data_IF_266744243370
#
_entry.id   IF_266744243370
#
_cell.length_a   1.000
_cell.length_b   1.000
_cell.length_c   1.000
_cell.angle_alpha   90.00
_cell.angle_beta   90.00
_cell.angle_gamma   90.00
#
_symmetry.space_group_name_H-M   'P 1'
#
loop_
_entity.id
_entity.type
_entity.pdbx_description
1 polymer ?
#
# COMPACT_ATOMS: atom_id res chain seq x y z
N UNK A 1 23.12 21.33 3.04
CA UNK A 1 21.98 20.63 1.85
C UNK A 1 20.88 21.54 2.57
N UNK A 2 19.69 21.60 1.22
CA UNK A 2 18.18 22.02 1.69
C UNK A 2 18.34 20.15 1.88
N UNK A 3 17.21 20.18 2.56
CA UNK A 3 16.39 18.78 2.78
C UNK A 3 15.28 18.85 1.52
N UNK A 4 14.71 17.92 1.17
CA UNK A 4 13.84 17.26 0.45
C UNK A 4 12.29 17.02 0.71
N UNK A 5 11.40 17.90 0.35
CA UNK A 5 9.76 17.00 0.78
C UNK A 5 9.34 16.18 -0.60
N UNK A 6 9.38 15.24 -0.28
CA UNK A 6 8.45 14.66 -1.11
C UNK A 6 7.47 13.95 -0.76
N UNK A 7 6.76 15.32 -1.59
CA UNK A 7 4.54 14.82 -1.21
C UNK A 7 4.35 13.72 -2.45
N UNK A 8 4.12 12.74 -1.91
CA UNK A 8 2.78 11.11 -2.89
C UNK A 8 1.51 11.29 -2.20
N UNK A 9 0.46 11.51 -3.14
CA UNK A 9 -0.57 11.23 -2.55
C UNK A 9 -1.39 9.90 -3.43
N UNK A 10 -1.63 9.03 -3.28
CA UNK A 10 -2.58 7.84 -3.68
C UNK A 10 -3.86 8.24 -4.10
N UNK A 11 -4.09 7.49 -5.23
CA UNK A 11 -5.88 7.69 -5.83
C UNK A 11 -6.18 6.74 -6.20
N UNK A 12 -6.68 6.20 -5.41
CA UNK A 12 -8.05 4.74 -5.70
C UNK A 12 -9.11 4.76 -5.48
N UNK A 13 -9.94 4.12 -6.50
CA UNK A 13 -11.35 4.09 -6.05
C UNK A 13 -11.37 2.51 -6.74
N UNK A 14 -12.24 1.97 -5.53
CA UNK A 14 -12.55 0.39 -6.19
C UNK A 14 -14.00 0.33 -6.79
N UNK A 15 -13.88 -0.74 -7.74
CA UNK A 15 -15.27 -1.18 -8.54
C UNK A 15 -16.17 -2.33 -7.60
N UNK A 16 -17.37 -1.10 -6.61
CA UNK A 16 -17.90 -1.89 -6.03
C UNK A 16 -18.80 -3.04 -6.63
N UNK A 17 -19.04 -4.30 -5.62
CA UNK A 17 -19.75 -4.97 -6.55
C UNK A 17 -21.05 -4.52 -5.56
N UNK A 18 -22.18 -4.98 -6.79
CA UNK A 18 -23.20 -4.96 -6.20
C UNK A 18 -24.10 -6.00 -5.15
N UNK A 19 -25.43 -5.97 -4.49
CA UNK A 19 -25.71 -7.06 -4.00
C UNK A 19 -25.52 -8.18 -4.48
N UNK A 20 -24.53 -9.16 -4.98
CA UNK A 20 -24.96 -10.69 -5.30
C UNK A 20 -25.35 -11.90 -4.33
N UNK A 21 -26.41 -12.19 -4.89
CA UNK A 21 -27.31 -13.60 -4.12
C UNK A 21 -27.19 -14.57 -4.25
N UNK A 22 -26.78 -15.71 -3.69
CA UNK A 22 -27.02 -17.44 -4.00
C UNK A 22 -27.78 -17.65 -5.32
N UNK A 23 -28.61 -16.63 -5.60
CA UNK A 23 -29.72 -17.40 -6.66
C UNK A 23 -29.40 -16.63 -7.83
N UNK A 24 -28.57 -15.64 -7.88
CA UNK A 24 -28.03 -14.79 -9.07
C UNK A 24 -27.12 -15.75 -9.98
N UNK A 25 -26.26 -16.30 -8.86
CA UNK A 25 -24.97 -17.34 -9.91
C UNK A 25 -25.63 -18.63 -10.90
N UNK A 26 -24.75 -18.68 -11.57
CA UNK A 26 -25.18 -19.36 -13.43
C UNK A 26 -26.38 -18.52 -13.91
N UNK A 27 -26.85 -17.32 -13.83
CA UNK A 27 -27.93 -16.65 -13.85
C UNK A 27 -27.76 -14.80 -15.13
N UNK A 28 -27.00 -14.59 -13.97
CA UNK A 28 -26.33 -12.95 -14.03
C UNK A 28 -25.36 -12.54 -13.91
N UNK A 29 -24.34 -12.68 -14.73
CA UNK A 29 -22.86 -11.86 -14.87
C UNK A 29 -22.59 -10.27 -14.23
N UNK A 30 -23.42 -9.43 -14.31
CA UNK A 30 -23.36 -7.91 -14.09
C UNK A 30 -23.14 -8.21 -12.39
N UNK A 31 -21.73 -7.82 -11.87
CA UNK A 31 -21.41 -7.91 -10.98
C UNK A 31 -21.37 -6.75 -10.42
N UNK A 32 -20.95 -5.12 -10.89
CA UNK A 32 -21.05 -3.90 -10.15
C UNK A 32 -21.80 -3.31 -10.32
N UNK A 33 -21.88 -2.30 -9.04
CA UNK A 33 -22.67 -1.66 -8.89
C UNK A 33 -22.32 -0.04 -9.43
N UNK A 34 -22.94 -0.05 -10.27
CA UNK A 34 -22.95 1.41 -11.20
C UNK A 34 -23.15 2.48 -10.58
N UNK A 35 -24.35 2.50 -10.19
CA UNK A 35 -25.08 3.29 -9.75
C UNK A 35 -24.33 4.42 -8.37
N UNK A 36 -23.79 3.03 -7.54
CA UNK A 36 -22.37 3.17 -6.21
C UNK A 36 -21.42 3.82 -6.99
N UNK A 37 -20.88 3.23 -7.43
CA UNK A 37 -19.16 3.55 -8.39
C UNK A 37 -20.02 5.14 -8.77
N UNK A 38 -20.58 5.03 -9.61
CA UNK A 38 -20.81 6.74 -9.82
C UNK A 38 -20.93 7.48 -9.23
N UNK A 39 -22.10 7.40 -8.13
CA UNK A 39 -22.72 8.50 -7.16
C UNK A 39 -21.30 8.42 -5.97
N UNK A 40 -20.20 7.56 -5.53
CA UNK A 40 -19.33 8.04 -5.07
C UNK A 40 -18.43 8.50 -5.51
N UNK A 41 -18.13 8.49 -6.64
CA UNK A 41 -16.75 8.70 -7.10
C UNK A 41 -17.21 10.55 -8.11
N UNK A 42 -18.51 11.21 -8.34
CA UNK A 42 -18.89 12.09 -8.33
C UNK A 42 -19.13 12.89 -7.11
N UNK A 43 -18.95 12.48 -5.87
CA UNK A 43 -18.74 13.04 -4.91
C UNK A 43 -16.82 13.15 -4.44
N UNK A 44 -16.44 12.55 -4.67
CA UNK A 44 -15.06 12.67 -4.50
C UNK A 44 -14.34 13.67 -5.24
N UNK A 45 -14.62 13.60 -6.78
CA UNK A 45 -14.24 14.67 -7.74
C UNK A 45 -14.69 16.02 -7.46
N UNK A 46 -15.69 16.22 -7.01
CA UNK A 46 -16.31 17.82 -6.58
C UNK A 46 -15.50 18.54 -5.36
N UNK A 47 -15.16 17.36 -4.42
CA UNK A 47 -14.73 17.37 -2.90
C UNK A 47 -13.22 17.65 -3.02
N UNK A 48 -12.80 16.76 -3.32
CA UNK A 48 -11.44 16.17 -3.27
C UNK A 48 -10.38 16.62 -4.72
N UNK A 49 -10.99 15.59 -5.61
CA UNK A 49 -9.86 15.76 -7.19
C UNK A 49 -9.49 17.13 -7.58
N UNK A 50 -11.03 17.25 -8.01
CA UNK A 50 -10.85 18.88 -8.62
C UNK A 50 -10.85 20.18 -7.62
N UNK A 51 -10.71 20.38 -6.90
CA UNK A 51 -10.45 21.22 -5.87
C UNK A 51 -8.97 21.63 -5.78
N UNK A 52 -8.74 19.67 -5.07
CA UNK A 52 -7.22 19.93 -5.09
C UNK A 52 -6.63 19.90 -6.08
N UNK A 53 -6.70 19.44 -7.37
CA UNK A 53 -5.87 19.51 -8.62
C UNK A 53 -5.62 20.82 -8.93
N UNK A 54 -6.88 21.80 -8.73
CA UNK A 54 -6.26 23.34 -9.14
C UNK A 54 -5.83 24.03 -8.32
N UNK A 55 -5.73 23.67 -6.67
CA UNK A 55 -4.82 24.31 -6.18
C UNK A 55 -3.66 24.10 -6.46
N UNK A 56 -2.88 22.59 -6.49
CA UNK A 56 -1.28 22.30 -6.49
C UNK A 56 -1.44 22.82 -7.34
N UNK A 57 -2.10 23.20 -9.21
CA UNK A 57 -1.70 23.80 -10.51
C UNK A 57 -1.52 25.27 -10.53
N UNK A 58 -2.13 26.23 -9.46
CA UNK A 58 -1.70 27.51 -9.17
C UNK A 58 -0.59 27.49 -7.99
N UNK A 59 -0.53 26.58 -7.09
CA UNK A 59 0.56 26.64 -6.21
C UNK A 59 1.93 26.43 -7.40
N UNK A 60 2.19 25.58 -8.13
CA UNK A 60 3.08 25.30 -9.22
C UNK A 60 3.32 26.61 -9.73
N UNK A 61 2.11 26.91 -10.04
CA UNK A 61 2.49 28.29 -10.79
C UNK A 61 3.01 29.23 -10.27
N UNK A 62 2.54 29.74 -9.07
CA UNK A 62 2.58 30.53 -7.76
C UNK A 62 4.37 30.16 -7.49
N UNK A 63 4.82 29.69 -6.98
CA UNK A 63 6.44 29.03 -7.13
C UNK A 63 6.93 28.85 -8.43
N UNK A 64 6.53 28.87 -9.80
CA UNK A 64 7.11 28.72 -10.45
C UNK A 64 8.03 27.53 -10.67
N UNK A 65 7.81 26.37 -10.35
CA UNK A 65 7.69 25.06 -10.61
C UNK A 65 8.90 24.51 -9.71
N UNK A 66 9.06 25.40 -8.14
CA UNK A 66 10.06 24.94 -7.45
C UNK A 66 9.23 24.11 -6.54
N UNK A 67 7.46 24.14 -6.15
CA UNK A 67 7.13 23.30 -5.49
C UNK A 67 6.53 22.05 -7.02
N UNK A 68 6.28 20.67 -5.72
CA UNK A 68 6.49 19.44 -6.63
C UNK A 68 5.63 18.62 -5.67
N UNK A 69 5.03 17.86 -6.99
CA UNK A 69 3.76 16.61 -6.05
C UNK A 69 4.29 15.25 -7.26
N UNK A 70 3.88 14.08 -6.60
CA UNK A 70 3.43 12.48 -7.34
C UNK A 70 2.27 12.23 -6.86
N UNK A 71 1.66 11.45 -8.02
CA UNK A 71 0.79 10.82 -7.92
C UNK A 71 0.63 9.70 -8.25
N UNK A 72 -0.08 8.10 -7.61
CA UNK A 72 -0.29 6.99 -7.96
C UNK A 72 -1.56 6.73 -8.42
N UNK A 73 -1.98 6.48 -9.29
CA UNK A 73 -3.49 6.45 -9.76
C UNK A 73 -3.72 5.48 -10.95
N UNK A 74 -4.61 4.75 -9.62
CA UNK A 74 -5.38 3.25 -10.17
C UNK A 74 -5.80 3.38 -11.64
N UNK A 75 -5.64 1.78 -12.27
CA UNK A 75 -6.33 1.64 -13.78
C UNK A 75 -7.75 1.51 -13.20
N UNK A 76 -8.07 0.52 -11.96
CA UNK A 76 -9.69 0.96 -12.16
C UNK A 76 -10.12 2.39 -11.85
N UNK A 77 -9.41 3.46 -11.19
CA UNK A 77 -10.00 4.70 -10.72
C UNK A 77 -9.81 5.54 -12.19
N UNK A 78 -8.94 5.20 -13.27
CA UNK A 78 -9.04 5.85 -14.56
C UNK A 78 -10.10 5.65 -14.93
N UNK A 79 -10.74 4.07 -15.07
CA UNK A 79 -11.45 3.89 -16.06
C UNK A 79 -12.49 4.56 -15.29
N UNK A 80 -13.07 4.23 -13.91
CA UNK A 80 -13.93 5.34 -13.48
C UNK A 80 -14.03 6.36 -13.89
N UNK A 81 -13.21 7.43 -14.04
CA UNK A 81 -12.70 8.69 -14.29
C UNK A 81 -13.22 8.96 -15.65
N UNK A 82 -12.67 8.07 -16.87
CA UNK A 82 -13.26 7.60 -18.58
C UNK A 82 -14.74 7.62 -18.93
N UNK A 83 -15.48 7.08 -17.51
CA UNK A 83 -16.55 6.63 -17.61
C UNK A 83 -17.55 7.83 -16.71
N UNK A 84 -17.49 8.42 -15.94
CA UNK A 84 -18.27 9.02 -15.20
C UNK A 84 -17.68 10.62 -14.69
N UNK A 85 -16.27 10.70 -14.89
CA UNK A 85 -15.98 12.12 -13.97
C UNK A 85 -14.50 12.17 -15.11
N UNK A 86 -14.39 12.73 -16.42
CA UNK A 86 -13.23 12.76 -17.69
C UNK A 86 -12.89 13.84 -17.15
N UNK A 87 -13.47 15.11 -16.49
CA UNK A 87 -12.79 16.11 -15.99
C UNK A 87 -11.83 16.07 -14.98
N UNK A 88 -11.82 15.06 -14.12
CA UNK A 88 -10.89 14.74 -13.51
C UNK A 88 -9.11 14.88 -13.99
N UNK A 89 -9.34 13.51 -15.06
CA UNK A 89 -8.32 13.09 -16.11
C UNK A 89 -8.16 14.26 -16.67
N UNK A 90 -8.32 15.24 -16.85
CA UNK A 90 -8.38 16.28 -17.89
C UNK A 90 -7.52 17.59 -16.55
N UNK A 91 -7.74 17.45 -15.80
CA UNK A 91 -7.04 18.34 -14.45
C UNK A 91 -5.87 17.90 -13.88
N UNK A 92 -5.90 16.32 -14.08
CA UNK A 92 -4.22 15.38 -13.91
C UNK A 92 -3.88 16.29 -14.87
N UNK A 93 -4.26 15.95 -16.65
CA UNK A 93 -3.52 16.16 -17.46
C UNK A 93 -2.43 17.49 -17.27
N UNK A 94 -3.65 18.77 -16.93
CA UNK A 94 -2.79 20.02 -16.98
C UNK A 94 -1.90 20.10 -15.45
N UNK A 95 -2.05 18.97 -14.59
CA UNK A 95 -0.90 18.79 -13.77
C UNK A 95 0.61 17.98 -14.31
N UNK A 96 0.24 17.17 -15.63
CA UNK A 96 1.74 16.51 -15.85
C UNK A 96 1.83 17.64 -16.94
N UNK A 97 1.40 18.78 -17.38
CA UNK A 97 1.80 19.02 -18.29
C UNK A 97 2.64 20.49 -17.76
N UNK A 98 2.79 20.61 -16.10
CA UNK A 98 3.67 21.67 -15.70
C UNK A 98 4.92 20.95 -15.60
N UNK A 99 5.26 19.69 -16.10
CA UNK A 99 6.33 18.70 -15.78
C UNK A 99 7.22 18.94 -13.68
N UNK A 100 6.15 19.38 -12.80
CA UNK A 100 6.19 19.44 -11.87
C UNK A 100 5.97 18.57 -10.88
N UNK A 101 5.10 17.21 -11.80
CA UNK A 101 4.53 16.74 -11.09
C UNK A 101 4.70 14.78 -11.70
N UNK A 102 5.26 13.97 -10.96
CA UNK A 102 5.56 13.06 -11.27
C UNK A 102 4.24 12.08 -11.25
N UNK A 103 4.01 10.55 -12.20
CA UNK A 103 2.78 9.72 -12.31
C UNK A 103 3.93 8.80 -12.11
N UNK A 104 3.37 7.88 -10.84
CA UNK A 104 4.13 6.34 -10.22
C UNK A 104 3.53 5.49 -11.04
N UNK A 105 4.32 4.08 -11.22
CA UNK A 105 3.76 2.92 -11.43
C UNK A 105 3.01 2.15 -10.37
N UNK A 106 2.30 1.42 -10.72
CA UNK A 106 1.63 0.50 -9.45
C UNK A 106 0.81 -0.31 -10.19
N UNK A 107 0.42 -1.88 -9.68
CA UNK A 107 -0.72 -2.34 -10.38
C UNK A 107 -1.95 -1.86 -10.83
N UNK A 108 -2.34 -2.49 -12.28
CA UNK A 108 -3.41 -1.68 -12.63
C UNK A 108 -4.53 -1.67 -11.42
N UNK A 109 -5.00 -2.97 -10.81
CA UNK A 109 -6.41 -2.99 -10.08
C UNK A 109 -5.96 -3.33 -8.91
N UNK A 110 -5.47 -1.75 -8.34
CA UNK A 110 -5.17 -1.78 -6.86
C UNK A 110 -4.42 -3.17 -6.31
N UNK A 111 -3.83 -3.87 -6.86
CA UNK A 111 -4.16 -5.44 -6.21
C UNK A 111 -3.08 -6.17 -5.20
N UNK A 112 -3.20 -7.47 -4.86
CA UNK A 112 -2.36 -7.94 -4.20
C UNK A 112 -1.36 -9.34 -5.27
N UNK A 113 -1.33 -8.73 -6.23
CA UNK A 113 -0.82 -9.35 -7.22
C UNK A 113 0.76 -10.26 -7.04
N UNK A 114 1.40 -9.42 -6.12
CA UNK A 114 2.67 -9.10 -6.19
C UNK A 114 2.54 -10.25 -5.20
N UNK A 115 1.76 -10.34 -4.65
CA UNK A 115 2.11 -11.64 -3.34
C UNK A 115 1.34 -13.04 -3.72
N UNK A 116 1.24 -13.56 -5.23
CA UNK A 116 0.47 -14.28 -5.69
C UNK A 116 1.15 -15.22 -6.58
N UNK A 117 1.72 -14.44 -7.91
CA UNK A 117 2.30 -14.49 -8.93
C UNK A 117 2.71 -13.35 -10.13
N UNK A 118 4.02 -13.77 -9.99
CA UNK A 118 5.13 -12.74 -10.79
C UNK A 118 4.32 -12.52 -12.20
N UNK A 119 4.00 -13.25 -12.60
CA UNK A 119 3.05 -13.12 -14.10
C UNK A 119 1.84 -12.31 -14.06
N UNK A 120 0.82 -12.28 -12.88
CA UNK A 120 0.30 -11.38 -12.75
C UNK A 120 0.48 -10.14 -12.42
N UNK A 121 1.23 -9.98 -11.49
CA UNK A 121 2.06 -9.00 -11.03
C UNK A 121 2.74 -7.96 -12.11
N UNK A 122 3.25 -8.48 -13.25
CA UNK A 122 4.06 -7.95 -14.44
C UNK A 122 2.91 -7.89 -15.17
N UNK A 123 1.49 -8.34 -15.54
CA UNK A 123 0.53 -7.86 -16.81
C UNK A 123 0.16 -7.06 -16.21
N UNK A 124 -0.07 -6.85 -14.62
CA UNK A 124 -0.67 -5.77 -14.00
C UNK A 124 -0.06 -3.98 -14.56
N UNK A 125 1.47 -4.49 -13.81
CA UNK A 125 2.10 -3.05 -13.86
C UNK A 125 2.73 -2.66 -15.03
N UNK A 126 2.18 -3.50 -16.56
CA UNK A 126 2.59 -3.82 -17.62
C UNK A 126 1.57 -3.11 -18.28
N UNK A 127 0.49 -2.99 -17.87
CA UNK A 127 -1.21 -2.53 -18.46
C UNK A 127 -1.23 -1.20 -17.58
N UNK A 128 -1.03 -1.20 -16.30
CA UNK A 128 -0.69 0.22 -15.87
C UNK A 128 0.12 1.49 -16.29
N UNK A 129 1.37 1.23 -16.74
CA UNK A 129 2.26 1.92 -17.32
C UNK A 129 1.86 2.09 -18.54
N UNK A 130 0.95 1.40 -19.03
CA UNK A 130 0.90 1.98 -21.00
C UNK A 130 -0.43 2.58 -20.60
N UNK A 131 -1.23 2.50 -19.68
CA UNK A 131 -2.35 3.67 -19.17
C UNK A 131 -2.19 5.23 -18.83
N UNK A 132 -0.86 5.06 -18.12
CA UNK A 132 -0.44 6.12 -17.49
C UNK A 132 0.04 7.06 -18.82
N UNK A 133 0.61 6.38 -19.77
CA UNK A 133 1.72 6.82 -20.85
C UNK A 133 0.31 7.16 -21.71
N UNK A 134 -0.98 6.74 -21.98
CA UNK A 134 -2.30 6.72 -22.54
C UNK A 134 -3.06 8.05 -22.27
N UNK A 135 -2.90 8.34 -20.51
CA UNK A 135 -4.04 9.33 -20.21
C UNK A 135 -2.82 10.94 -20.07
N UNK A 136 -1.83 10.70 -19.58
CA UNK A 136 -1.14 11.63 -19.13
C UNK A 136 0.19 12.17 -20.16
N UNK A 137 0.59 11.27 -21.15
CA UNK A 137 1.63 11.25 -22.04
C UNK A 137 3.19 10.89 -21.48
N UNK A 138 3.08 10.26 -20.02
CA UNK A 138 4.42 10.39 -19.42
C UNK A 138 4.44 8.72 -19.23
N UNK A 139 5.62 8.13 -19.08
CA UNK A 139 6.35 7.47 -18.81
C UNK A 139 6.35 6.74 -16.94
N UNK A 140 5.54 6.35 -16.26
CA UNK A 140 6.23 6.40 -14.93
C UNK A 140 7.58 5.97 -14.16
N UNK A 141 8.50 6.60 -13.51
CA UNK A 141 9.79 6.18 -13.67
C UNK A 141 10.36 5.97 -12.01
N UNK A 142 9.26 6.08 -10.77
CA UNK A 142 9.26 5.62 -9.79
C UNK A 142 7.72 4.86 -9.52
N UNK A 143 8.01 3.66 -8.76
CA UNK A 143 6.90 2.46 -8.73
C UNK A 143 6.59 2.68 -6.92
N UNK A 144 5.09 2.55 -6.77
CA UNK A 144 4.77 1.72 -5.12
C UNK A 144 3.89 0.54 -5.36
N UNK A 145 4.30 -0.08 -4.85
CA UNK A 145 2.92 -1.29 -4.29
C UNK A 145 1.88 -1.23 -3.53
N UNK A 146 0.91 -1.84 -4.35
CA UNK A 146 -0.65 -1.74 -2.86
C UNK A 146 0.17 -1.98 -2.17
N UNK A 147 -0.81 -0.49 -1.34
CA UNK A 147 -1.14 -0.59 0.02
C UNK A 147 0.72 -0.13 0.57
N UNK A 148 1.47 -0.03 0.00
CA UNK A 148 3.06 -0.02 0.03
C UNK A 148 3.91 -1.28 0.33
N UNK A 149 3.30 -2.15 -0.25
CA UNK A 149 3.72 -3.67 0.21
C UNK A 149 4.73 -3.87 -0.39
N UNK A 150 5.71 -4.40 0.66
CA UNK A 150 7.11 -4.54 0.16
C UNK A 150 8.01 -5.82 1.11
N UNK A 151 8.88 -6.27 0.18
CA UNK A 151 9.93 -7.33 0.64
C UNK A 151 10.88 -7.10 -0.62
N UNK A 152 12.24 -7.41 0.09
CA UNK A 152 13.29 -7.80 -0.60
C UNK A 152 12.84 -8.53 -2.21
N UNK A 153 11.75 -9.17 -2.34
CA UNK A 153 12.10 -9.86 -3.43
C UNK A 153 10.64 -9.40 -4.55
N UNK A 154 9.69 -8.31 -3.63
CA UNK A 154 8.88 -7.53 -4.44
C UNK A 154 9.67 -6.63 -5.01
N UNK A 155 10.88 -5.88 -3.99
CA UNK A 155 11.94 -5.21 -4.76
C UNK A 155 12.81 -5.47 -6.21
N UNK A 156 12.63 -6.82 -5.79
CA UNK A 156 13.79 -7.32 -6.74
C UNK A 156 12.53 -7.45 -8.27
N UNK A 157 11.52 -7.77 -7.49
CA UNK A 157 10.51 -7.92 -9.08
C UNK A 157 10.56 -6.51 -9.85
N UNK A 158 9.91 -6.02 -8.74
CA UNK A 158 9.96 -4.20 -9.22
C UNK A 158 11.17 -3.68 -10.26
N UNK A 159 12.48 -4.23 -9.41
CA UNK A 159 13.70 -3.39 -10.36
C UNK A 159 13.85 -4.53 -11.91
N UNK A 160 13.18 -5.75 -11.81
CA UNK A 160 13.39 -6.76 -13.06
C UNK A 160 12.21 -6.15 -14.11
N UNK A 161 11.18 -5.11 -13.52
CA UNK A 161 10.14 -4.80 -14.63
C UNK A 161 10.94 -3.17 -14.97
N UNK A 162 11.87 -3.01 -14.48
CA UNK A 162 12.73 -1.81 -15.09
C UNK A 162 12.48 -0.64 -14.00
N UNK A 163 12.05 -0.70 -12.80
CA UNK A 163 12.09 0.83 -12.06
C UNK A 163 12.48 0.72 -10.89
N UNK A 164 13.70 1.93 -10.69
CA UNK A 164 14.84 2.21 -9.87
C UNK A 164 14.36 2.79 -8.79
N UNK A 165 13.51 2.86 -8.73
CA UNK A 165 12.86 3.88 -7.28
C UNK A 165 11.83 3.25 -6.89
N UNK A 166 11.28 2.63 -5.73
CA UNK A 166 10.49 2.51 -5.02
C UNK A 166 10.20 2.79 -3.87
N UNK A 167 8.74 3.42 -3.43
CA UNK A 167 7.76 3.76 -2.33
C UNK A 167 7.65 2.54 -1.45
N UNK A 168 7.93 2.43 -0.11
CA UNK A 168 7.63 1.82 1.27
C UNK A 168 7.41 2.59 2.40
N UNK A 169 6.52 1.45 2.93
CA UNK A 169 6.32 2.05 4.49
C UNK A 169 7.87 1.91 5.52
N UNK A 170 7.80 3.14 6.59
CA UNK A 170 8.51 3.24 7.15
C UNK A 170 8.86 2.80 8.39
N UNK A 171 8.29 0.99 8.48
CA UNK A 171 8.09 0.37 9.53
C UNK A 171 8.81 0.26 10.77
N UNK A 172 8.16 0.65 11.68
CA UNK A 172 9.44 0.42 13.07
C UNK A 172 10.25 -0.91 13.50
N UNK A 173 9.79 -2.02 12.97
CA UNK A 173 10.29 -3.08 13.20
C UNK A 173 11.35 -3.26 12.48
N UNK A 174 10.95 -3.10 10.72
CA UNK A 174 12.13 -3.06 9.80
C UNK A 174 13.97 -2.41 10.20
N UNK A 175 13.05 -1.03 10.58
CA UNK A 175 14.01 0.25 10.66
C UNK A 175 14.54 0.39 12.01
N UNK A 176 14.47 -0.36 12.94
CA UNK A 176 14.68 -0.19 14.47
C UNK A 176 15.14 1.10 15.16
N UNK A 177 16.43 1.82 15.02
CA UNK A 177 17.05 2.62 15.52
C UNK A 177 17.25 3.89 14.17
N UNK A 178 17.00 3.33 12.74
CA UNK A 178 17.14 3.98 11.58
C UNK A 178 15.80 5.05 11.58
N UNK A 179 16.17 6.38 10.75
CA UNK A 179 15.04 7.03 10.54
C UNK A 179 14.74 7.06 8.67
N UNK A 180 13.15 6.79 9.06
CA UNK A 180 12.55 7.07 7.20
C UNK A 180 13.32 7.99 6.71
N UNK A 181 13.84 9.01 7.21
CA UNK A 181 14.28 10.23 5.97
C UNK A 181 15.71 10.41 5.88
N UNK A 182 15.73 9.18 5.28
CA UNK A 182 16.82 9.08 4.28
C UNK A 182 16.66 8.13 3.33
N UNK A 183 17.20 7.91 2.17
CA UNK A 183 17.07 6.97 0.80
C UNK A 183 17.72 5.51 1.00
N UNK A 184 17.60 4.69 0.96
CA UNK A 184 18.49 3.20 1.25
C UNK A 184 18.13 2.35 -0.20
N UNK A 185 18.58 1.36 0.38
CA UNK A 185 18.50 0.04 -1.46
C UNK A 185 18.16 -0.93 -0.29
N UNK A 186 17.50 -1.77 -1.42
CA UNK A 186 16.99 -3.58 -1.11
C UNK A 186 18.39 -3.82 -0.80
N UNK A 187 18.26 -4.99 -0.15
CA UNK A 187 19.71 -5.72 0.39
C UNK A 187 20.21 -6.77 -0.90
N UNK A 188 18.80 -7.36 -1.65
CA UNK A 188 19.42 -8.07 -2.83
C UNK A 188 19.64 -7.46 -4.17
N UNK A 189 18.61 -6.17 -4.31
CA UNK A 189 19.10 -5.31 -5.84
C UNK A 189 19.65 -4.06 -5.11
N UNK A 190 20.40 -3.76 -5.18
CA UNK A 190 21.38 -2.63 -4.55
C UNK A 190 21.75 -1.45 -5.83
N UNK A 191 20.76 -1.65 -6.57
CA UNK A 191 20.45 -0.61 -7.35
C UNK A 191 18.92 -0.04 -7.44
N UNK A 192 18.22 -0.36 -6.93
CA UNK A 192 16.80 -0.53 -6.31
C UNK A 192 16.89 0.75 -5.42
N UNK A 193 16.60 2.26 -5.17
CA UNK A 193 16.60 3.31 -4.62
C UNK A 193 15.15 2.63 -3.73
N UNK A 194 15.26 3.18 -2.21
CA UNK A 194 14.08 3.15 -1.81
C UNK A 194 13.86 4.40 -0.56
N UNK A 195 12.33 4.52 -0.94
CA UNK A 195 11.80 5.88 -0.15
C UNK A 195 10.83 5.70 0.77
N UNK A 196 11.38 5.74 2.45
CA UNK A 196 10.42 5.25 3.11
C UNK A 196 9.83 6.47 3.84
N UNK A 197 8.53 5.83 4.10
CA UNK A 197 7.38 7.12 4.43
C UNK A 197 7.73 7.46 6.06
N UNK A 198 7.66 8.67 6.22
CA UNK A 198 7.41 9.05 7.47
C UNK A 198 6.25 9.13 8.04
N UNK A 199 5.48 7.91 8.52
CA UNK A 199 4.13 7.84 8.76
C UNK A 199 3.56 9.00 9.46
N UNK A 200 4.62 9.07 10.87
CA UNK A 200 4.23 9.74 12.05
C UNK A 200 3.80 11.17 11.14
N UNK A 201 4.56 11.71 10.50
CA UNK A 201 4.24 13.55 9.62
C UNK A 201 3.26 13.18 8.69
N UNK A 202 2.89 11.94 8.00
CA UNK A 202 2.02 11.84 7.21
C UNK A 202 0.85 11.66 7.61
N UNK A 203 0.73 10.93 8.81
CA UNK A 203 -0.65 10.93 9.41
C UNK A 203 -1.52 11.93 10.17
N UNK A 204 -0.22 12.84 10.65
CA UNK A 204 -0.26 14.04 11.08
C UNK A 204 -1.43 15.11 10.59
N UNK A 205 -1.58 15.34 8.89
CA UNK A 205 -2.00 15.70 7.91
C UNK A 205 -2.96 14.77 7.94
N UNK A 206 -3.08 13.16 7.55
CA UNK A 206 -4.08 12.51 6.56
C UNK A 206 -4.91 12.02 7.60
N UNK A 207 -4.73 12.21 9.23
CA UNK A 207 -5.66 11.53 10.47
C UNK A 207 -5.84 12.94 11.33
N UNK A 208 -4.90 13.04 11.47
CA UNK A 208 -4.89 14.23 13.32
C UNK A 208 -4.97 15.29 12.92
N UNK A 209 -5.38 15.72 11.36
CA UNK A 209 -5.69 17.15 11.26
C UNK A 209 -6.81 17.71 12.16
N UNK A 210 -7.79 17.25 11.99
CA UNK A 210 -9.14 17.95 12.21
C UNK A 210 -9.42 17.24 13.95
N UNK A 211 -8.26 16.88 14.32
CA UNK A 211 -9.44 15.96 15.63
C UNK A 211 -8.51 16.95 16.95
N UNK A 212 -9.51 17.22 17.81
CA UNK A 212 -9.86 18.28 18.64
C UNK A 212 -9.01 17.87 19.69
N UNK A 213 -8.95 16.43 20.21
CA UNK A 213 -8.77 15.20 21.04
C UNK A 213 -6.99 15.42 20.78
N UNK A 214 -6.44 15.71 19.98
CA UNK A 214 -5.15 15.43 19.62
C UNK A 214 -4.35 16.54 20.25
N UNK A 215 -3.34 16.15 20.83
CA UNK A 215 -2.83 17.18 22.14
C UNK A 215 -2.05 18.36 21.54
N UNK A 216 -1.60 18.45 20.28
CA UNK A 216 -1.05 19.07 19.11
C UNK A 216 -2.11 19.70 18.13
N UNK A 217 -3.21 19.30 18.54
CA UNK A 217 -4.53 20.62 17.71
C UNK A 217 -3.91 21.48 17.72
N UNK A 218 -4.28 22.95 16.92
CA UNK A 218 -4.67 22.75 15.59
C UNK A 218 -3.07 22.71 15.59
N UNK A 219 -3.10 21.85 14.19
CA UNK A 219 -1.61 22.03 13.04
C UNK A 219 -1.76 22.85 12.37
N UNK A 220 -0.94 23.66 12.67
CA UNK A 220 -0.23 24.97 11.48
C UNK A 220 1.09 24.69 10.74
N UNK A 221 0.71 25.70 9.72
CA UNK A 221 2.43 25.67 8.91
C UNK A 221 3.66 25.80 9.71
N UNK A 222 3.54 26.78 10.72
CA UNK A 222 4.78 26.90 11.50
C UNK A 222 5.19 26.40 12.09
N UNK A 223 3.77 25.34 13.07
CA UNK A 223 4.16 23.67 13.92
C UNK A 223 5.08 22.98 13.03
N UNK A 224 4.32 22.66 12.09
CA UNK A 224 4.46 21.74 11.11
C UNK A 224 6.18 21.98 10.52
N UNK A 225 6.68 23.24 9.94
CA UNK A 225 7.52 23.32 9.46
C UNK A 225 9.10 23.25 10.72
N UNK A 226 8.13 23.29 11.87
CA UNK A 226 9.56 23.21 13.05
C UNK A 226 9.75 21.64 13.16
N UNK A 227 8.59 20.38 12.87
CA UNK A 227 8.55 19.55 12.71
C UNK A 227 9.45 18.93 11.72
N UNK A 228 9.19 19.54 10.44
CA UNK A 228 9.98 18.78 9.38
C UNK A 228 11.20 19.69 9.56
N UNK A 229 11.82 20.34 10.27
CA UNK A 229 13.29 20.91 10.64
C UNK A 229 14.00 20.22 11.61
N UNK A 230 13.16 19.54 12.56
CA UNK A 230 13.48 18.75 13.79
C UNK A 230 13.62 16.96 13.09
N UNK A 231 12.93 16.54 12.48
CA UNK A 231 12.87 15.62 11.73
C UNK A 231 14.60 15.57 11.36
N UNK A 232 14.75 13.71 11.48
CA UNK A 232 16.47 13.50 10.94
C UNK A 232 16.22 13.56 9.43
N UNK A 233 17.84 13.65 8.87
CA UNK A 233 17.73 13.54 7.15
C UNK A 233 18.32 14.17 6.51
N UNK A 234 17.90 13.72 5.47
CA UNK A 234 17.95 14.64 3.93
C UNK A 234 16.48 14.67 2.76
N UNK A 235 16.15 13.62 3.55
CA UNK A 235 14.25 13.67 2.64
C UNK A 235 13.59 13.47 3.70
N UNK A 236 12.43 14.20 3.64
CA UNK A 236 11.04 13.99 4.45
C UNK A 236 10.26 13.38 3.28
N UNK A 237 9.46 11.50 3.38
CA UNK A 237 8.69 11.20 2.32
C UNK A 237 7.33 11.22 2.95
N UNK A 238 6.24 12.22 2.44
CA UNK A 238 5.20 12.84 2.89
C UNK A 238 4.00 11.91 2.23
N UNK A 239 3.66 10.46 2.86
CA UNK A 239 2.65 9.81 1.84
C UNK A 239 1.30 9.79 2.61
N UNK A 240 0.07 9.64 1.67
CA UNK A 240 -0.96 9.67 2.05
C UNK A 240 -2.11 9.31 0.90
N UNK A 241 -3.70 8.83 1.34
CA UNK A 241 -4.54 8.76 0.07
C UNK A 241 -4.53 10.76 0.01
N UNK A 242 -5.10 10.92 -1.52
CA UNK A 242 -5.18 12.07 -1.84
C UNK A 242 -6.59 12.60 -1.28
N UNK A 243 -7.90 11.49 -0.97
CA UNK A 243 -9.14 11.90 -0.71
C UNK A 243 -8.69 11.99 0.93
N UNK A 244 -7.33 12.94 1.68
CA UNK A 244 -7.24 13.29 2.88
C UNK A 244 -7.76 14.41 2.46
N UNK A 245 -7.62 15.46 1.33
CA UNK A 245 -8.50 16.96 0.95
C UNK A 245 -9.66 16.17 0.70
N UNK A 246 -10.52 16.77 1.56
CA UNK A 246 -11.79 17.31 1.33
C UNK A 246 -13.16 16.10 1.51
N UNK A 247 -12.75 14.64 1.37
CA UNK A 247 -13.32 13.52 1.80
C UNK A 247 -12.90 13.06 3.51
N UNK A 248 -11.68 12.77 3.80
CA UNK A 248 -11.67 12.36 5.24
C UNK A 248 -11.36 13.79 6.04
N UNK A 249 -10.59 14.79 5.56
CA UNK A 249 -10.47 16.18 6.02
C UNK A 249 -11.35 16.90 5.25
N UNK A 250 -12.44 17.10 5.91
CA UNK A 250 -13.82 18.11 5.13
C UNK A 250 -12.64 19.92 5.01
N UNK A 251 -13.46 20.13 4.03
CA UNK A 251 -13.08 21.43 3.28
C UNK A 251 -12.53 22.43 4.81
N UNK A 252 -14.09 22.34 5.44
CA UNK A 252 -14.51 23.56 6.75
C UNK A 252 -13.31 23.08 7.72
N UNK A 253 -12.35 21.83 7.72
CA UNK A 253 -11.24 22.07 8.46
C UNK A 253 -10.47 22.62 8.31
N UNK A 254 -10.43 23.64 7.44
CA UNK A 254 -8.93 24.03 7.04
C UNK A 254 -7.64 23.79 6.50
N UNK A 255 -7.95 22.36 6.13
CA UNK A 255 -7.06 21.46 5.17
C UNK A 255 -6.58 21.76 4.05
N UNK A 256 -7.20 22.95 3.35
CA UNK A 256 -7.23 22.74 1.63
C UNK A 256 -6.31 24.57 2.07
N UNK A 257 -6.56 25.31 3.30
CA UNK A 257 -6.05 26.43 3.02
C UNK A 257 -4.22 26.08 3.83
N UNK A 258 -4.45 25.21 5.02
CA UNK A 258 -2.98 24.60 5.41
C UNK A 258 -2.36 24.35 4.14
N UNK A 259 -2.96 23.70 3.14
CA UNK A 259 -1.81 22.89 1.93
C UNK A 259 -1.65 24.14 1.23
N UNK A 260 -2.42 25.04 1.11
CA UNK A 260 -2.41 26.43 -0.11
C UNK A 260 -0.96 27.23 0.83
N UNK A 261 -1.03 27.48 2.51
CA UNK A 261 0.18 28.30 2.75
C UNK A 261 1.63 27.10 2.79
N UNK A 262 1.45 26.07 3.30
CA UNK A 262 2.48 24.89 3.58
C UNK A 262 3.39 25.21 2.31
N UNK A 263 3.52 24.65 1.10
CA UNK A 263 4.69 25.16 0.07
C UNK A 263 5.05 26.82 0.57
N UNK A 264 4.39 27.46 0.52
CA UNK A 264 4.97 28.59 0.47
C UNK A 264 5.93 29.20 2.08
N UNK A 265 5.40 28.44 3.08
CA UNK A 265 5.91 28.79 3.98
C UNK A 265 7.23 27.54 4.22
N UNK A 266 7.40 26.69 3.69
CA UNK A 266 8.85 25.58 3.25
C UNK A 266 9.61 26.60 2.56
N UNK A 267 9.22 26.68 1.33
CA UNK A 267 9.81 27.25 0.67
C UNK A 267 10.49 29.12 0.87
N UNK A 268 10.02 29.67 1.84
CA UNK A 268 10.19 31.01 2.58
C UNK A 268 11.45 30.73 3.81
N UNK A 269 11.53 29.27 4.12
CA UNK A 269 12.54 28.93 5.26
C UNK A 269 13.50 28.90 4.84
N UNK A 270 13.45 28.76 3.60
CA UNK A 270 14.94 28.21 2.82
C UNK A 270 15.65 26.84 3.27
N UNK A 271 15.36 25.99 3.80
CA UNK A 271 15.95 24.87 4.59
C UNK A 271 14.99 23.63 3.69
N UNK A 272 14.21 24.11 3.10
CA UNK A 272 13.69 22.82 2.22
C UNK A 272 13.54 23.19 0.65
N UNK A 273 13.29 22.08 -0.33
CA UNK A 273 12.88 22.06 -1.59
C UNK A 273 11.92 21.20 -1.82
N UNK A 274 10.93 21.29 -2.97
CA UNK A 274 10.42 19.90 -3.14
C UNK A 274 10.61 19.38 -4.13
N UNK A 275 10.46 17.98 -3.88
CA UNK A 275 11.20 16.97 -4.81
C UNK A 275 9.78 15.79 -5.62
N UNK A 276 9.57 15.61 -6.61
CA UNK A 276 9.23 14.25 -6.93
C UNK A 276 10.27 12.87 -6.15
N UNK A 277 9.48 11.83 -6.09
CA UNK A 277 10.45 10.60 -5.96
C UNK A 277 11.50 10.33 -6.40
N UNK A 278 11.57 10.18 -7.96
CA UNK A 278 12.39 10.16 -9.07
C UNK A 278 13.62 11.07 -8.74
N UNK A 279 13.45 12.31 -8.35
CA UNK A 279 14.55 13.58 -8.01
C UNK A 279 15.01 13.33 -6.91
N UNK A 280 14.36 13.03 -5.65
CA UNK A 280 14.95 13.00 -4.77
C UNK A 280 16.16 11.74 -4.47
N UNK A 281 15.58 10.01 -5.47
CA UNK A 281 16.41 9.17 -4.82
C UNK A 281 17.83 9.58 -6.05
N UNK A 282 17.52 10.24 -6.66
CA UNK A 282 18.92 10.84 -7.49
C UNK A 282 19.22 11.92 -6.97
N UNK A 283 19.23 12.65 -6.19
CA UNK A 283 19.79 13.85 -5.51
C UNK A 283 20.36 13.07 -4.35
N UNK A 284 20.19 12.09 -3.19
CA UNK A 284 20.32 11.67 -2.04
C UNK A 284 20.80 10.78 -2.30
N UNK A 285 22.12 10.07 -1.35
CA UNK A 285 23.17 9.24 -2.01
C UNK A 285 22.19 8.15 -0.65
N UNK A 286 22.15 6.77 -0.97
CA UNK A 286 21.70 5.94 0.23
C UNK A 286 22.47 6.28 1.35
N UNK A 287 22.07 5.97 2.56
CA UNK A 287 22.90 5.74 3.68
C UNK A 287 23.37 4.30 4.15
N UNK A 288 22.18 3.36 3.78
CA UNK A 288 22.23 2.07 4.27
C UNK A 288 21.80 0.56 3.51
N UNK A 289 21.43 -0.09 3.54
CA UNK A 289 20.51 -0.93 2.85
C UNK A 289 19.10 -1.13 4.02
N UNK A 290 18.50 -2.07 3.41
CA UNK A 290 17.46 -2.31 4.71
C UNK A 290 17.07 -3.88 3.80
N UNK A 291 16.34 -4.66 5.02
CA UNK A 291 16.49 -6.07 4.80
C UNK A 291 14.95 -6.15 4.81
N UNK A 292 14.08 -7.16 3.84
CA UNK A 292 12.98 -7.06 4.15
C UNK A 292 12.30 -8.26 3.96
N UNK A 293 12.61 -9.72 4.73
CA UNK A 293 12.05 -10.52 4.50
C UNK A 293 10.58 -11.10 3.97
N UNK A 294 9.80 -11.07 5.15
CA UNK A 294 8.49 -11.22 5.08
C UNK A 294 7.81 -10.00 4.76
N UNK A 295 6.31 -9.80 3.82
CA UNK A 295 6.00 -8.24 3.38
C UNK A 295 5.29 -7.57 4.32
N UNK A 296 6.10 -6.13 3.84
CA UNK A 296 5.18 -5.19 5.24
C UNK A 296 4.45 -4.49 4.59
N UNK A 297 3.74 -3.47 5.02
CA UNK A 297 2.25 -2.82 4.05
C UNK A 297 2.60 -1.07 5.37
N UNK A 298 1.77 -0.30 4.83
CA UNK A 298 1.38 1.14 5.42
C UNK A 298 0.12 0.50 6.42
N UNK A 299 -0.42 0.05 6.39
CA UNK A 299 -2.19 -0.36 7.18
C UNK A 299 -1.67 -0.52 8.61
N UNK A 300 -2.49 -0.72 9.48
CA UNK A 300 -2.56 -1.01 11.05
C UNK A 300 -1.26 -1.01 11.62
N UNK A 301 -1.37 -1.41 12.98
CA UNK A 301 -0.13 -0.85 13.67
C UNK A 301 0.91 -1.82 13.40
N UNK A 302 0.71 -3.07 13.11
CA UNK A 302 1.88 -4.26 12.81
C UNK A 302 2.82 -3.79 11.36
N UNK A 303 2.34 -2.59 10.47
CA UNK A 303 2.42 -3.06 9.42
C UNK A 303 2.84 -3.74 8.34
N UNK A 304 2.06 -5.09 8.08
CA UNK A 304 2.27 -6.17 7.53
C UNK A 304 0.28 -6.44 6.84
N UNK A 305 0.56 -7.77 6.16
CA UNK A 305 -0.47 -8.19 4.77
C UNK A 305 -1.46 -8.55 5.75
N UNK A 306 -1.47 -8.51 6.81
CA UNK A 306 -2.94 -8.97 8.13
C UNK A 306 -3.91 -7.97 7.67
N UNK A 307 -3.85 -6.79 7.31
CA UNK A 307 -4.90 -6.34 7.07
C UNK A 307 -5.56 -6.66 6.12
N UNK A 308 -5.01 -7.47 5.09
CA UNK A 308 -6.03 -8.12 3.56
C UNK A 308 -5.86 -9.57 3.86
N UNK A 309 -4.96 -10.24 4.43
CA UNK A 309 -4.86 -11.54 4.85
C UNK A 309 -4.75 -12.65 6.21
N UNK A 310 -4.99 -11.69 6.83
CA UNK A 310 -5.40 -11.96 8.48
C UNK A 310 -6.13 -13.38 9.15
N UNK A 311 -7.14 -13.35 7.85
CA UNK A 311 -8.02 -14.01 8.37
C UNK A 311 -8.78 -15.55 7.51
N UNK A 312 -9.53 -16.46 7.62
CA UNK A 312 -9.58 -17.62 6.87
C UNK A 312 -10.23 -17.40 5.84
N UNK A 313 -11.20 -16.24 5.70
CA UNK A 313 -12.15 -15.91 4.98
C UNK A 313 -11.61 -15.08 3.69
N UNK A 314 -10.62 -14.29 4.51
CA UNK A 314 -9.74 -13.30 3.23
C UNK A 314 -9.25 -14.42 2.97
N UNK A 315 -7.68 -15.34 3.31
CA UNK A 315 -7.08 -16.30 2.80
C UNK A 315 -8.19 -17.39 1.86
N UNK A 316 -9.26 -18.25 1.99
CA UNK A 316 -10.17 -18.67 1.05
C UNK A 316 -10.54 -17.82 -0.36
N UNK A 317 -11.00 -16.55 0.20
CA UNK A 317 -11.32 -15.69 -0.99
C UNK A 317 -10.18 -15.46 -2.03
N UNK A 318 -8.91 -15.11 -1.57
CA UNK A 318 -7.72 -14.76 -2.10
C UNK A 318 -6.84 -16.23 -2.84
N UNK A 319 -6.89 -17.05 -2.07
CA UNK A 319 -6.72 -18.69 -2.75
C UNK A 319 -7.48 -19.04 -4.10
N UNK A 320 -8.56 -18.92 -3.64
CA UNK A 320 -9.66 -19.25 -4.97
C UNK A 320 -10.03 -18.51 -6.21
N UNK A 321 -9.49 -16.82 -5.51
CA UNK A 321 -9.49 -16.26 -6.74
C UNK A 321 -7.78 -16.52 -7.64
N UNK A 322 -6.86 -15.88 -7.33
CA UNK A 322 -5.66 -16.30 -7.67
C UNK A 322 -5.41 -17.95 -8.70
N UNK A 323 -6.03 -18.46 -7.89
CA UNK A 323 -6.38 -20.12 -8.23
C UNK A 323 -6.66 -20.29 -9.67
N UNK A 324 -7.43 -19.66 -10.36
CA UNK A 324 -8.26 -19.08 -11.72
C UNK A 324 -6.98 -19.06 -12.71
N UNK A 325 -5.64 -18.19 -12.78
CA UNK A 325 -4.85 -17.77 -12.68
C UNK A 325 -4.29 -18.32 -14.27
N UNK A 326 -4.15 -19.98 -14.33
CA UNK A 326 -3.41 -20.25 -15.65
C UNK A 326 -4.85 -20.75 -16.37
N UNK A 327 -6.67 -20.83 -15.53
CA UNK A 327 -7.23 -20.92 -16.47
C UNK A 327 -7.37 -19.87 -17.68
N UNK A 328 -7.12 -18.68 -17.14
CA UNK A 328 -7.24 -17.46 -17.60
C UNK A 328 -6.43 -17.24 -18.61
N UNK A 329 -4.28 -17.48 -18.41
CA UNK A 329 -3.99 -17.87 -19.57
C UNK A 329 -4.36 -18.55 -20.52
N UNK A 330 -4.84 -19.94 -20.16
CA UNK A 330 -4.96 -20.42 -21.57
C UNK A 330 -6.09 -19.72 -22.06
N UNK A 331 -7.34 -19.17 -21.80
CA UNK A 331 -8.47 -19.34 -22.06
C UNK A 331 -8.09 -17.54 -23.12
N UNK A 332 -7.21 -16.67 -22.49
CA UNK A 332 -7.06 -15.47 -22.93
C UNK A 332 -8.18 -14.83 -23.99
N UNK A 333 -9.61 -14.68 -22.88
CA UNK A 333 -10.16 -14.10 -23.32
C UNK A 333 -10.26 -12.36 -22.38
N UNK A 334 -10.37 -11.31 -23.27
CA UNK A 334 -10.27 -10.05 -22.61
C UNK A 334 -11.38 -9.72 -21.28
N UNK A 335 -12.15 -10.49 -21.99
CA UNK A 335 -14.09 -9.91 -20.54
C UNK A 335 -13.59 -10.59 -19.23
N UNK A 336 -13.29 -11.96 -19.34
CA UNK A 336 -12.71 -12.60 -18.50
C UNK A 336 -11.37 -12.28 -17.52
N UNK A 337 -10.76 -11.41 -18.48
CA UNK A 337 -9.23 -10.90 -17.78
C UNK A 337 -9.56 -9.72 -17.28
N UNK A 338 -10.98 -8.42 -17.96
CA UNK A 338 -11.19 -7.02 -17.06
C UNK A 338 -12.22 -7.68 -15.46
N UNK A 339 -12.90 -8.46 -15.70
CA UNK A 339 -13.69 -9.14 -14.56
C UNK A 339 -12.84 -9.76 -13.55
N UNK A 340 -11.88 -10.58 -13.49
CA UNK A 340 -10.78 -11.14 -12.96
C UNK A 340 -9.66 -10.06 -12.24
N UNK A 341 -9.61 -8.78 -13.05
CA UNK A 341 -8.74 -8.10 -12.56
C UNK A 341 -10.09 -7.50 -11.95
N UNK A 342 -10.71 -7.05 -11.39
CA UNK A 342 -11.69 -5.89 -10.84
C UNK A 342 -12.04 -6.83 -9.51
N UNK A 343 -11.97 -8.05 -9.63
CA UNK A 343 -11.78 -8.88 -8.49
C UNK A 343 -10.54 -8.97 -7.72
N UNK A 344 -9.65 -8.63 -8.25
CA UNK A 344 -8.17 -8.52 -7.56
C UNK A 344 -7.85 -7.16 -6.35
N UNK A 345 -9.18 -6.25 -6.36
CA UNK A 345 -8.51 -4.77 -6.08
C UNK A 345 -8.70 -5.33 -4.50
N UNK A 346 -7.94 -4.65 -3.71
CA UNK A 346 -7.40 -4.83 -1.96
C UNK A 346 -8.99 -4.90 -1.44
N UNK A 347 -9.45 -4.12 -1.33
CA UNK A 347 -10.76 -3.56 -0.78
C UNK A 347 -11.59 -4.40 -0.56
N UNK A 348 -11.75 -5.40 -2.01
CA UNK A 348 -12.22 -6.73 -1.68
C UNK A 348 -11.80 -7.83 -0.43
N UNK A 349 -10.82 -7.91 -0.18
CA UNK A 349 -10.32 -8.65 1.07
C UNK A 349 -10.44 -7.99 2.83
N UNK A 350 -9.99 -6.55 1.88
CA UNK A 350 -10.18 -5.44 3.16
C UNK A 350 -11.43 -5.39 4.13
N UNK A 351 -12.65 -5.16 3.21
CA UNK A 351 -13.70 -5.91 3.85
C UNK A 351 -13.67 -6.39 4.54
N UNK A 352 -13.62 -8.04 4.11
CA UNK A 352 -13.33 -9.28 4.81
C UNK A 352 -12.76 -9.46 6.30
N UNK A 353 -12.19 -7.97 6.57
CA UNK A 353 -11.15 -7.98 8.18
C UNK A 353 -12.13 -8.05 8.88
N UNK A 354 -10.98 -8.58 9.89
CA UNK A 354 -12.04 -9.04 11.36
C UNK A 354 -11.35 -8.36 12.42
N UNK A 355 -10.27 -7.41 12.54
CA UNK A 355 -9.51 -6.55 12.67
C UNK A 355 -10.58 -5.49 13.57
N UNK A 356 -11.50 -4.79 12.34
CA UNK A 356 -11.64 -3.65 13.27
C UNK A 356 -13.42 -4.29 13.76
N UNK A 357 -13.56 -5.08 14.09
CA UNK A 357 -14.59 -5.66 14.75
C UNK A 357 -14.20 -6.19 16.06
N UNK A 358 -13.45 -5.42 16.51
CA UNK A 358 -12.59 -5.65 18.13
C UNK A 358 -12.26 -4.36 18.35
N UNK A 359 -11.61 -3.28 17.78
CA UNK A 359 -11.27 -1.93 17.66
C UNK A 359 -12.65 -0.98 17.03
N UNK A 360 -13.63 -0.69 17.47
CA UNK A 360 -14.79 0.02 16.96
C UNK A 360 -15.20 0.84 16.41
N UNK A 361 -14.42 1.91 16.00
CA UNK A 361 -14.02 3.23 15.37
C UNK A 361 -13.20 3.34 13.66
N UNK A 362 -13.06 4.60 13.66
CA UNK A 362 -12.67 5.05 12.26
C UNK A 362 -13.19 4.08 11.06
N UNK A 363 -13.26 2.79 11.37
CA UNK A 363 -12.73 2.02 9.40
C UNK A 363 -14.11 2.13 9.11
N UNK A 364 -15.53 1.78 9.36
CA UNK A 364 -16.69 2.04 9.23
C UNK A 364 -17.04 2.92 8.03
N UNK A 365 -15.95 3.79 7.30
CA UNK A 365 -16.44 4.94 6.58
C UNK A 365 -16.47 4.82 5.17
N UNK A 366 -16.09 3.64 5.12
CA UNK A 366 -15.69 3.08 3.63
C UNK A 366 -16.06 1.72 3.04
N UNK A 367 -16.12 0.94 4.34
CA UNK A 367 -17.25 -0.83 4.37
C UNK A 367 -18.11 -0.53 3.14
N UNK A 368 -18.76 -0.98 2.22
CA UNK A 368 -20.00 -1.32 2.04
C UNK A 368 -21.21 -2.23 2.82
N UNK A 369 -20.82 -2.97 3.78
CA UNK A 369 -20.92 -4.22 4.20
C UNK A 369 -21.44 -4.04 5.86
N UNK A 370 -22.25 -4.48 6.27
CA UNK A 370 -22.20 -4.50 7.68
C UNK A 370 -21.36 -5.25 8.53
N UNK A 371 -21.14 -6.38 8.41
CA UNK A 371 -20.50 -7.13 8.62
C UNK A 371 -18.94 -7.94 7.44
N UNK A 372 -17.74 -8.33 7.68
CA UNK A 372 -16.95 -9.34 7.04
C UNK A 372 -17.45 -10.35 7.15
N UNK A 373 -18.36 -10.93 7.47
CA UNK A 373 -19.04 -12.11 6.68
C UNK A 373 -20.36 -12.03 5.86
N UNK A 374 -20.69 -10.88 5.61
CA UNK A 374 -21.47 -10.05 4.50
C UNK A 374 -20.61 -9.79 3.21
N UNK A 375 -19.81 -9.34 3.41
CA UNK A 375 -18.50 -9.02 2.46
C UNK A 375 -18.10 -10.20 2.26
N UNK A 376 -17.37 -10.97 2.56
CA UNK A 376 -17.25 -12.51 1.92
C UNK A 376 -17.88 -13.20 1.59
N UNK A 377 -19.69 -13.49 2.14
CA UNK A 377 -20.52 -13.99 0.91
C UNK A 377 -20.96 -13.26 -0.11
N UNK A 378 -21.10 -12.03 0.13
CA UNK A 378 -21.56 -11.45 -1.47
C UNK A 378 -20.06 -11.84 -2.22
N UNK A 379 -19.49 -11.14 -1.80
CA UNK A 379 -17.96 -11.93 -3.22
C UNK A 379 -17.53 -13.03 -3.47
N UNK A 380 -17.92 -13.83 -2.37
CA UNK A 380 -18.00 -15.28 -2.65
C UNK A 380 -19.08 -15.92 -3.76
N UNK A 381 -20.31 -15.21 -3.60
CA UNK A 381 -21.16 -15.62 -4.81
C UNK A 381 -21.34 -15.46 -5.91
N UNK A 382 -20.22 -13.61 -6.38
CA UNK A 382 -19.47 -13.34 -7.36
C UNK A 382 -18.45 -14.26 -7.62
N UNK A 383 -17.55 -14.70 -7.10
CA UNK A 383 -16.53 -15.10 -7.50
C UNK A 383 -17.09 -17.18 -8.02
N UNK A 384 -18.33 -17.35 -7.25
CA UNK A 384 -18.50 -18.99 -7.90
C UNK A 384 -18.94 -18.83 -9.48
N UNK A 385 -19.85 -17.99 -9.53
CA UNK A 385 -20.59 -17.51 -10.89
C UNK A 385 -19.37 -17.54 -11.94
N UNK A 386 -17.74 -16.41 -11.37
CA UNK A 386 -16.94 -16.09 -12.13
C UNK A 386 -16.05 -17.21 -12.74
N UNK A 387 -16.22 -18.35 -11.52
CA UNK A 387 -15.64 -19.64 -11.66
C UNK A 387 -16.18 -20.39 -12.32
N UNK A 388 -17.22 -20.66 -12.69
CA UNK A 388 -18.37 -21.33 -13.54
C UNK A 388 -18.29 -21.03 -15.02
N UNK A 389 -18.39 -19.62 -15.20
CA UNK A 389 -18.07 -18.78 -16.37
C UNK A 389 -16.30 -19.25 -17.63
N UNK A 390 -15.52 -19.06 -16.12
CA UNK A 390 -14.60 -20.03 -16.84
C UNK A 390 -14.68 -21.18 -17.21
N UNK A 391 -15.01 -22.28 -16.35
CA UNK A 391 -14.84 -23.70 -16.12
C UNK A 391 -15.90 -23.77 -17.64
N UNK A 392 -16.73 -23.08 -18.19
CA UNK A 392 -18.12 -23.06 -19.51
C UNK A 392 -16.83 -22.77 -20.25
N UNK A 393 -16.13 -21.85 -20.71
CA UNK A 393 -15.66 -21.13 -21.18
C UNK A 393 -14.42 -21.96 -21.60
N UNK A 394 -13.44 -23.15 -20.48
CA UNK A 394 -12.44 -24.49 -20.81
C UNK A 394 -13.63 -25.18 -21.11
N UNK A 395 -14.49 -25.87 -21.29
CA UNK A 395 -15.24 -27.01 -22.05
C UNK A 395 -15.36 -26.54 -22.99
N UNK A 396 -15.99 -25.16 -23.13
CA UNK A 396 -16.54 -25.04 -25.12
C UNK A 396 -15.07 -24.81 -25.53
N UNK A 397 -14.07 -24.13 -25.56
CA UNK A 397 -12.69 -24.31 -26.34
C UNK A 397 -12.62 -25.74 -26.12
N UNK A 398 -12.50 -26.64 -25.84
CA UNK A 398 -12.05 -27.96 -25.01
C UNK A 398 -10.25 -27.49 -24.32
N UNK A 399 -9.85 -26.79 -24.17
CA UNK A 399 -8.98 -26.38 -23.18
C UNK A 399 -8.52 -27.09 -21.93
N UNK A 400 -7.28 -27.99 -21.97
CA UNK A 400 -7.41 -28.17 -20.41
C UNK A 400 -6.00 -27.70 -19.79
N UNK A 401 -6.34 -27.47 -18.54
CA UNK A 401 -4.95 -27.15 -17.16
C UNK A 401 -4.13 -28.36 -17.35
N UNK A 402 -2.73 -28.40 -17.18
CA UNK A 402 -2.21 -29.15 -16.93
C UNK A 402 -2.22 -29.49 -15.78
N UNK A 403 -2.29 -31.11 -15.53
CA UNK A 403 -2.27 -31.35 -13.69
C UNK A 403 -0.59 -30.98 -13.27
N UNK A 404 -1.33 -30.19 -12.15
CA UNK A 404 -0.22 -29.50 -11.13
C UNK A 404 1.12 -31.03 -10.90
N UNK A 405 2.37 -30.44 -10.76
CA UNK A 405 2.89 -31.45 -10.60
C UNK A 405 2.82 -32.47 -8.90
N UNK A 406 3.30 -32.97 -8.95
CA UNK A 406 2.82 -33.83 -7.57
C UNK A 406 3.60 -33.09 -6.41
N UNK A 407 3.14 -32.42 -5.48
CA UNK A 407 3.75 -31.83 -4.47
C UNK A 407 5.39 -32.36 -3.97
N UNK A 408 5.84 -31.98 -4.05
CA UNK A 408 7.55 -33.07 -3.63
C UNK A 408 7.52 -32.98 -2.32
N UNK A 409 7.12 -33.96 -1.89
CA UNK A 409 7.15 -34.78 -0.81
C UNK A 409 8.91 -33.98 0.21
N UNK A 410 8.16 -33.53 1.12
CA UNK A 410 8.78 -32.96 1.95
C UNK A 410 10.12 -33.60 2.29
N UNK A 411 11.42 -33.68 2.34
CA UNK A 411 12.07 -35.26 2.76
C UNK A 411 12.12 -35.14 4.35
N UNK A 412 11.22 -36.45 4.66
CA UNK A 412 11.61 -37.15 5.93
C UNK A 412 12.68 -36.59 6.52
N UNK A 413 12.57 -36.23 7.91
CA UNK A 413 13.44 -35.57 8.72
C UNK A 413 13.99 -36.24 9.45
N UNK A 414 15.21 -36.90 8.41
CA UNK A 414 16.10 -38.34 9.14
C UNK A 414 17.04 -37.66 10.29
N UNK A 415 16.93 -38.77 11.53
CA UNK A 415 17.55 -38.35 12.50
C UNK A 415 18.94 -38.32 12.89
N UNK A 416 19.15 -37.12 12.96
CA UNK A 416 20.75 -36.77 12.54
C UNK A 416 21.81 -37.46 13.82
N UNK A 417 22.72 -37.82 13.20
CA UNK A 417 23.34 -38.97 14.46
C UNK A 417 24.60 -38.19 14.89
N UNK A 418 24.66 -38.08 15.78
CA UNK A 418 25.96 -37.01 16.18
C UNK A 418 27.25 -38.13 16.79
N UNK A 419 28.32 -37.72 15.69
CA UNK A 419 29.32 -38.61 15.19
C UNK A 419 30.29 -37.43 16.31
N UNK A 420 30.87 -38.33 17.42
CA UNK A 420 32.13 -37.64 18.14
C UNK A 420 33.11 -37.43 17.47
N UNK A 421 34.01 -37.28 17.99
CA UNK A 421 35.33 -37.13 17.40
C UNK A 421 36.28 -36.34 18.77
N UNK A 422 36.99 -37.28 19.18
CA UNK A 422 38.17 -36.72 20.08
C UNK A 422 39.27 -35.53 20.24
N UNK A 423 39.43 -35.41 21.07
CA UNK A 423 40.62 -33.89 21.62
C UNK A 423 42.10 -34.41 21.10
N UNK A 424 42.80 -32.86 20.63
CA UNK A 424 43.79 -33.07 20.82
C UNK A 424 44.24 -31.57 21.18
N UNK A 425 44.63 -30.90 22.42
CA UNK A 425 45.45 -30.52 23.39
C UNK A 425 46.09 -29.18 23.38
N UNK A 426 46.16 -28.11 24.51
CA UNK A 426 46.67 -27.17 24.27
C UNK A 426 46.33 -25.59 24.74
N UNK A 427 46.53 -24.93 26.03
CA UNK A 427 47.35 -24.65 27.53
C UNK A 427 46.90 -23.77 27.96
N UNK A 428 47.27 -23.86 29.27
CA UNK A 428 47.01 -22.57 30.00
C UNK A 428 46.12 -22.30 31.08
N UNK A 429 45.84 -22.04 32.21
CA UNK A 429 46.43 -21.83 33.18
C UNK A 429 46.01 -20.63 33.26
N UNK A 430 45.31 -19.84 34.25
CA UNK A 430 44.74 -20.46 36.21
C UNK A 430 43.18 -19.54 36.31
N UNK A 431 42.15 -19.73 37.58
CA UNK A 431 42.96 -19.98 38.96
C UNK A 431 41.62 -20.52 39.56
N UNK A 432 41.04 -20.57 40.65
CA UNK A 432 40.35 -21.49 41.32
C UNK A 432 38.95 -20.37 42.32
N UNK A 433 38.34 -21.16 42.72
CA UNK A 433 37.25 -21.14 44.17
C UNK A 433 36.03 -20.09 43.93
N UNK A 434 35.49 -20.12 44.97
CA UNK A 434 34.48 -20.72 45.03
C UNK A 434 32.88 -20.80 45.09
N UNK A 435 31.72 -21.65 45.30
CA UNK A 435 30.34 -21.50 44.94
C UNK A 435 29.54 -21.66 46.22
N UNK A 436 28.74 -20.65 46.67
CA UNK A 436 27.87 -20.95 47.52
C UNK A 436 26.09 -21.29 46.85
N UNK A 437 25.70 -21.74 47.97
CA UNK A 437 24.07 -22.94 47.41
C UNK A 437 22.88 -22.52 46.80
N UNK A 438 22.14 -22.98 46.46
CA UNK A 438 20.86 -22.53 46.07
C UNK A 438 20.11 -22.45 47.16
N UNK A 439 19.07 -21.71 46.97
CA UNK A 439 17.61 -21.28 47.80
C UNK A 439 16.17 -21.60 47.15
N UNK A 440 15.27 -22.02 48.29
CA UNK A 440 14.07 -22.45 47.30
C UNK A 440 13.53 -21.01 46.94
N UNK A 441 12.30 -20.97 46.37
CA UNK A 441 11.18 -20.03 46.23
C UNK A 441 9.97 -19.67 46.99
N UNK A 442 9.57 -18.71 48.26
CA UNK A 442 8.52 -18.76 48.76
C UNK A 442 7.88 -17.84 47.96
N UNK A 443 6.24 -18.21 48.50
CA UNK A 443 4.87 -17.93 48.12
C UNK A 443 4.55 -16.69 48.01
N UNK A 444 3.93 -16.03 47.38
CA UNK A 444 3.46 -14.62 47.83
C UNK A 444 2.17 -14.87 47.50
N UNK A 445 1.47 -13.95 48.76
CA UNK A 445 -0.20 -14.17 48.82
C UNK A 445 -0.53 -12.77 48.50
N UNK A 446 -1.78 -13.23 47.66
CA UNK A 446 -2.55 -11.90 47.26
C UNK A 446 -3.46 -10.99 48.37
N UNK A 447 -3.28 -9.62 48.65
CA UNK A 447 -4.34 -8.86 49.41
C UNK A 447 -5.34 -8.01 48.71
N UNK A 448 -6.56 -7.74 48.53
CA UNK A 448 -7.58 -6.96 48.19
C UNK A 448 -6.96 -5.95 49.06
N UNK A 449 -7.68 -4.64 48.38
CA UNK A 449 -7.84 -3.36 48.77
C UNK A 449 -9.34 -3.08 48.37
N UNK A 450 -10.23 -2.07 49.07
CA UNK A 450 -11.68 -1.71 49.41
C UNK A 450 -11.14 -0.20 48.47
N UNK A 451 -12.62 -0.12 47.33
CA UNK A 451 -13.11 1.07 47.53
C UNK A 451 -13.16 1.72 48.25
N UNK A 452 -13.22 3.18 47.82
CA UNK A 452 -14.16 4.49 48.57
C UNK A 452 -13.87 5.13 47.21
#
# INVERSE_FOLDING_TARGET
>A
MKKSICLYFQVHQPTRLRQYRFFDIGKDSHYYDDFANRTILRRVAQRCYIPMNNLLLDLIREHKGEFKVAFSITGSALEQFDRYAPEVIESFRQLAQTGCVEFLGETYYHSLASLANFGEFRHQVEKHSAAIERYFGVKPTAFRNTELIYSDSIGRDVYDLGFKVMLSEGAKHVLGWKSPDYVYTDSQQKHLRLLLRNYSLSDDIAFRFSDRGWKDWPLTGEKYLSWLKAADGEIINLFMDYETFGEHQKEGSGIFDFMRFLPGILLRDGSFEFTTPTQAARRHKPIAEIEVQDPISWADEERDVTAWLGNELQQDAYNKLYGQAEKLALLNDPVLWEDYGHLQESDHFYYMSTKFFSDGEVHSYFNPYNTPYEAFINYMNVLSDFIIRIDDAMTTSGKKVKPAAEPVKAPAKGKAARKVVKDASAGSTVADAPVPAKREPARKTTKQVKKK
#
